data_IF_058261257838
#
_entry.id   IF_058261257838
#
_cell.length_a   1.000
_cell.length_b   1.000
_cell.length_c   1.000
_cell.angle_alpha   90.00
_cell.angle_beta   90.00
_cell.angle_gamma   90.00
#
_symmetry.space_group_name_H-M   'P 1'
#
loop_
_entity.id
_entity.type
_entity.pdbx_description
1 polymer ?
#
# COMPACT_ATOMS: atom_id res chain seq x y z
N UNK A 1 -1.39 23.98 -23.43
CA UNK A 1 -0.86 22.91 -22.79
C UNK A 1 -1.65 22.49 -21.80
N UNK A 2 -1.88 21.50 -22.18
CA UNK A 2 -2.22 20.49 -21.20
C UNK A 2 -2.17 19.66 -19.94
N UNK A 3 -2.34 19.91 -18.98
CA UNK A 3 -1.62 19.00 -17.54
C UNK A 3 -2.51 18.25 -16.71
N UNK A 4 -2.23 17.13 -16.49
CA UNK A 4 -3.05 15.86 -16.10
C UNK A 4 -2.23 15.66 -14.88
N UNK A 5 -2.70 16.06 -13.92
CA UNK A 5 -2.11 15.42 -12.28
C UNK A 5 -3.87 15.03 -11.35
N UNK A 6 -3.27 13.99 -10.14
CA UNK A 6 -4.86 13.62 -9.37
C UNK A 6 -5.04 14.67 -8.45
N UNK A 7 -5.88 14.42 -7.72
CA UNK A 7 -6.35 15.38 -6.52
C UNK A 7 -6.33 14.53 -5.36
N UNK A 8 -5.80 15.68 -4.19
CA UNK A 8 -5.90 15.18 -3.11
C UNK A 8 -7.29 15.50 -2.15
N UNK A 9 -8.25 15.80 -2.87
CA UNK A 9 -9.64 16.28 -2.39
C UNK A 9 -10.79 15.98 -3.07
N UNK A 10 -11.88 16.39 -2.76
CA UNK A 10 -13.27 15.31 -3.31
C UNK A 10 -12.82 13.80 -3.57
N UNK A 11 -12.56 12.97 -2.31
CA UNK A 11 -12.59 11.76 -2.32
C UNK A 11 -12.99 11.17 -2.38
N UNK A 12 -14.83 11.78 -1.99
CA UNK A 12 -16.38 10.78 -1.94
C UNK A 12 -16.58 9.67 -2.79
N UNK A 13 -16.38 9.78 -4.07
CA UNK A 13 -16.60 8.55 -5.00
C UNK A 13 -15.46 7.50 -5.32
N UNK A 14 -14.11 7.66 -4.32
CA UNK A 14 -12.78 7.18 -4.67
C UNK A 14 -13.15 5.35 -3.66
N UNK A 15 -12.95 4.46 -4.40
CA UNK A 15 -12.57 2.89 -3.57
C UNK A 15 -11.32 2.87 -3.65
N UNK A 16 -10.95 2.74 -2.42
CA UNK A 16 -9.68 1.94 -2.58
C UNK A 16 -9.60 0.51 -1.66
N UNK A 17 -8.84 0.03 -2.08
CA UNK A 17 -8.38 -1.76 -1.32
C UNK A 17 -7.09 -1.18 -0.88
N UNK A 18 -6.83 -1.45 0.49
CA UNK A 18 -5.52 -1.69 0.92
C UNK A 18 -5.30 -3.30 1.25
N UNK A 19 -4.21 -3.79 0.75
CA UNK A 19 -3.34 -4.99 1.27
C UNK A 19 -2.27 -4.56 2.31
N UNK A 20 -2.47 -5.74 3.42
CA UNK A 20 -1.32 -5.45 4.27
C UNK A 20 -0.92 -6.78 4.98
N UNK A 21 0.22 -7.09 4.66
CA UNK A 21 0.82 -8.06 5.06
C UNK A 21 1.16 -8.21 6.78
N UNK A 22 0.90 -9.25 6.91
CA UNK A 22 0.93 -9.49 8.58
C UNK A 22 1.89 -9.53 9.23
N UNK A 23 3.61 -10.47 8.51
CA UNK A 23 4.44 -10.64 9.10
C UNK A 23 5.56 -9.13 8.84
N UNK A 24 6.12 -8.93 9.99
CA UNK A 24 6.89 -7.46 10.11
C UNK A 24 5.49 -6.96 10.93
N UNK A 25 4.19 -7.29 11.67
CA UNK A 25 3.03 -6.26 11.75
C UNK A 25 3.89 -5.49 12.96
N UNK A 26 4.46 -4.99 13.81
CA UNK A 26 5.33 -3.84 14.43
C UNK A 26 5.25 -2.92 13.37
N UNK A 27 6.01 -3.26 12.23
CA UNK A 27 6.00 -2.20 10.76
C UNK A 27 5.09 -2.10 10.49
N UNK A 28 4.09 -3.04 9.42
CA UNK A 28 3.13 -2.86 8.90
C UNK A 28 2.04 -2.09 9.66
N UNK A 29 1.97 -2.82 10.86
CA UNK A 29 0.70 -1.95 11.96
C UNK A 29 0.72 -0.32 11.79
N UNK A 30 2.23 0.07 12.19
CA UNK A 30 2.26 1.44 11.88
C UNK A 30 2.03 2.30 10.66
N UNK A 31 2.54 1.60 9.71
CA UNK A 31 2.25 1.81 8.13
C UNK A 31 1.15 1.86 7.80
N UNK A 32 0.08 0.71 8.47
CA UNK A 32 -1.81 1.02 8.19
C UNK A 32 -1.58 2.32 8.83
N UNK A 33 -1.68 2.33 10.13
CA UNK A 33 -2.26 3.53 10.98
C UNK A 33 -1.64 4.97 10.24
N UNK A 34 -0.95 4.70 10.23
CA UNK A 34 -0.67 6.15 8.60
C UNK A 34 -0.87 6.69 7.46
N UNK A 35 -0.92 5.06 7.42
CA UNK A 35 -2.07 5.54 6.06
C UNK A 35 -3.48 5.49 6.39
N UNK A 36 -4.09 4.82 6.92
CA UNK A 36 -5.58 5.07 7.24
C UNK A 36 -5.38 7.45 7.86
N UNK A 37 -4.92 7.40 8.64
CA UNK A 37 -4.88 8.47 9.37
C UNK A 37 -4.80 9.66 8.18
N UNK A 38 -4.01 9.34 7.29
CA UNK A 38 -3.96 10.60 6.06
C UNK A 38 -5.15 10.34 4.93
N UNK A 39 -5.97 8.87 5.04
CA UNK A 39 -7.30 9.42 3.73
C UNK A 39 -7.98 9.34 5.10
N UNK A 40 -8.17 9.49 6.10
CA UNK A 40 -9.10 10.14 7.09
C UNK A 40 -9.14 11.03 6.88
N UNK A 41 -8.39 12.18 7.06
CA UNK A 41 -8.00 13.37 7.02
C UNK A 41 -8.13 13.93 5.50
N UNK A 42 -8.21 13.31 4.64
CA UNK A 42 -8.46 13.94 3.08
C UNK A 42 -9.89 13.82 2.76
N UNK A 43 -11.03 12.61 3.50
CA UNK A 43 -11.88 12.77 3.32
C UNK A 43 -12.56 10.81 2.83
N UNK A 44 -11.58 10.22 3.26
CA UNK A 44 -12.53 8.64 3.04
C UNK A 44 -12.26 8.20 4.06
N UNK A 45 -13.72 7.74 4.19
CA UNK A 45 -14.21 7.46 5.27
C UNK A 45 -13.70 5.86 5.81
N UNK A 46 -13.14 6.04 6.82
CA UNK A 46 -12.36 4.48 7.37
C UNK A 46 -12.52 3.74 8.22
N UNK A 47 -14.28 3.70 8.47
CA UNK A 47 -14.72 3.14 9.36
C UNK A 47 -15.02 2.16 8.70
N UNK A 48 -15.28 0.98 10.10
CA UNK A 48 -15.75 -0.47 9.57
C UNK A 48 -16.55 -0.57 9.16
N UNK A 49 -17.79 0.00 9.00
CA UNK A 49 -18.94 0.17 7.79
C UNK A 49 -19.00 0.70 6.89
N UNK A 50 -17.08 1.19 6.35
CA UNK A 50 -17.07 2.50 5.20
C UNK A 50 -17.65 1.28 3.72
N UNK A 51 -18.01 2.00 2.85
CA UNK A 51 -18.37 1.41 1.54
C UNK A 51 -17.28 2.00 0.66
N UNK A 52 -16.38 2.55 1.07
CA UNK A 52 -15.13 3.74 0.33
C UNK A 52 -13.79 2.54 0.80
N UNK A 53 -13.57 1.61 1.72
CA UNK A 53 -11.93 1.30 2.25
C UNK A 53 -12.41 -0.21 2.33
N UNK A 54 -12.13 -0.83 1.87
CA UNK A 54 -11.66 -2.36 1.86
C UNK A 54 -10.02 -2.59 2.24
N UNK A 55 -9.73 -3.07 3.74
CA UNK A 55 -8.52 -3.99 3.85
C UNK A 55 -8.56 -5.32 3.62
N UNK A 56 -7.38 -5.83 3.12
CA UNK A 56 -7.46 -7.08 3.34
C UNK A 56 -5.95 -7.64 3.30
N UNK A 57 -5.81 -8.75 4.63
CA UNK A 57 -4.48 -8.85 5.11
C UNK A 57 -4.49 -10.24 4.43
N UNK A 58 -3.16 -10.02 4.10
CA UNK A 58 -2.16 -11.53 4.07
C UNK A 58 -0.87 -12.04 4.75
N UNK A 59 -0.58 -13.27 4.65
CA UNK A 59 0.59 -13.64 5.58
C UNK A 59 1.90 -12.52 5.40
N UNK A 60 2.50 -12.77 4.46
CA UNK A 60 3.70 -12.09 4.26
C UNK A 60 3.88 -11.14 2.66
N UNK A 61 4.73 -10.30 2.55
CA UNK A 61 4.68 -9.44 1.35
C UNK A 61 4.71 -10.46 0.00
N UNK A 62 5.25 -11.55 0.08
CA UNK A 62 5.43 -12.53 -1.02
C UNK A 62 3.70 -12.95 -1.80
N UNK A 63 2.89 -12.61 -0.79
CA UNK A 63 1.87 -12.77 -0.78
C UNK A 63 0.57 -11.81 -1.66
N UNK A 64 1.07 -10.77 -1.65
CA UNK A 64 0.67 -9.20 -1.82
C UNK A 64 0.52 -9.24 -2.47
N UNK A 65 1.12 -9.44 -4.00
CA UNK A 65 0.66 -9.44 -5.73
C UNK A 65 -0.13 -10.12 -6.02
N UNK A 66 -0.81 -11.58 -5.51
CA UNK A 66 -1.87 -12.05 -5.94
C UNK A 66 -3.03 -11.69 -5.39
N UNK A 67 -3.12 -10.63 -4.35
CA UNK A 67 -4.25 -10.58 -3.34
C UNK A 67 -4.65 -8.99 -4.13
N UNK A 68 -3.39 -7.99 -4.65
CA UNK A 68 -3.50 -6.91 -5.22
C UNK A 68 -4.25 -7.31 -6.63
N UNK A 69 -4.09 -8.99 -7.61
CA UNK A 69 -4.26 -9.00 -8.98
C UNK A 69 -5.77 -8.88 -8.61
N UNK A 70 -6.32 -10.11 -8.02
CA UNK A 70 -7.71 -10.25 -7.81
C UNK A 70 -8.69 -8.81 -6.81
N UNK A 71 -7.96 -8.14 -6.62
CA UNK A 71 -8.88 -7.18 -5.95
C UNK A 71 -8.70 -5.53 -7.07
N UNK A 72 -7.57 -5.37 -8.16
CA UNK A 72 -7.39 -4.33 -9.02
C UNK A 72 -8.47 -4.73 -9.94
N UNK A 73 -8.04 -6.08 -10.13
CA UNK A 73 -8.86 -7.08 -11.35
C UNK A 73 -10.89 -6.90 -11.21
N UNK A 74 -11.27 -6.86 -10.02
CA UNK A 74 -12.25 -7.47 -9.42
C UNK A 74 -13.50 -6.20 -10.48
N UNK A 75 -12.84 -4.80 -10.72
CA UNK A 75 -13.36 -3.81 -11.46
C UNK A 75 -14.03 -2.78 -10.02
N UNK A 76 -13.88 -2.73 -8.82
CA UNK A 76 -14.47 -2.24 -7.85
C UNK A 76 -13.95 -1.29 -6.89
N UNK A 77 -12.72 -1.22 -7.34
CA UNK A 77 -11.43 0.06 -6.91
C UNK A 77 -11.00 0.69 -7.53
N UNK A 78 -10.33 1.77 -7.37
CA UNK A 78 -9.76 2.87 -8.60
C UNK A 78 -8.25 2.86 -8.04
N UNK A 79 -7.98 2.37 -7.10
CA UNK A 79 -6.85 2.07 -6.55
C UNK A 79 -6.77 1.16 -5.56
N UNK A 80 -5.67 0.51 -5.78
CA UNK A 80 -4.84 -0.58 -4.77
C UNK A 80 -3.79 -0.15 -4.22
N UNK A 81 -3.62 -0.50 -2.58
CA UNK A 81 -2.51 -0.35 -2.02
C UNK A 81 -2.26 -1.07 -1.33
N UNK A 82 -0.41 -1.43 -0.92
CA UNK A 82 -0.38 -2.39 -0.58
C UNK A 82 1.06 -1.74 0.57
N UNK A 83 0.75 -2.39 2.20
CA UNK A 83 1.87 -2.45 3.13
C UNK A 83 2.53 -3.46 2.94
N UNK A 84 3.84 -3.30 3.33
CA UNK A 84 4.36 -4.52 3.75
C UNK A 84 5.96 -4.23 4.45
N UNK A 85 6.64 -5.09 4.96
CA UNK A 85 8.09 -4.84 5.07
C UNK A 85 9.10 -5.69 5.18
N UNK A 86 9.88 -5.86 4.52
CA UNK A 86 10.66 -7.06 4.17
C UNK A 86 12.56 -6.40 4.59
N UNK A 87 12.84 -6.89 5.41
CA UNK A 87 14.02 -6.52 6.16
C UNK A 87 14.91 -7.73 6.19
N UNK A 88 16.42 -7.52 5.87
CA UNK A 88 17.20 -8.35 5.27
C UNK A 88 17.92 -9.50 6.57
N UNK A 89 17.90 -10.14 6.34
CA UNK A 89 18.06 -11.17 7.20
C UNK A 89 19.66 -11.74 6.94
N UNK A 90 20.13 -13.27 7.69
CA UNK A 90 21.60 -13.38 6.93
C UNK A 90 21.38 -14.77 6.07
N UNK A 91 19.96 -14.40 4.78
CA UNK A 91 20.27 -15.55 3.99
C UNK A 91 19.69 -14.72 2.55
N UNK A 92 19.87 -15.56 1.51
CA UNK A 92 19.81 -14.24 0.36
C UNK A 92 17.78 -14.17 0.08
N UNK A 93 16.93 -14.75 1.16
CA UNK A 93 15.80 -14.87 1.12
C UNK A 93 15.22 -13.61 0.80
N UNK A 94 16.17 -12.66 1.60
CA UNK A 94 15.42 -10.88 1.32
C UNK A 94 15.44 -10.42 0.08
N UNK A 95 16.43 -11.00 -0.62
CA UNK A 95 16.34 -10.53 -2.36
C UNK A 95 15.91 -11.63 -3.12
N UNK A 96 15.24 -12.82 -3.04
CA UNK A 96 14.34 -13.26 -3.65
C UNK A 96 12.76 -12.42 -3.11
N UNK A 97 12.20 -12.74 -2.36
CA UNK A 97 10.92 -11.77 -1.80
C UNK A 97 11.07 -10.93 -2.56
N UNK A 98 11.91 -9.49 -2.68
CA UNK A 98 11.70 -7.85 -2.92
C UNK A 98 11.79 -8.04 -4.30
N UNK A 99 12.40 -8.80 -5.02
CA UNK A 99 12.70 -9.05 -6.19
C UNK A 99 11.16 -9.34 -6.71
N UNK A 100 10.47 -10.76 -6.21
CA UNK A 100 9.29 -10.89 -6.51
C UNK A 100 8.23 -9.76 -6.41
N UNK A 101 7.86 -9.40 -5.01
CA UNK A 101 7.15 -8.43 -4.68
C UNK A 101 6.72 -7.39 -5.94
N UNK A 102 8.31 -6.69 -5.73
CA UNK A 102 8.37 -5.28 -6.92
C UNK A 102 7.97 -5.70 -7.98
N UNK A 103 8.37 -7.13 -8.91
CA UNK A 103 8.02 -7.19 -10.47
C UNK A 103 6.78 -7.17 -10.30
N UNK A 104 6.03 -8.35 -9.27
CA UNK A 104 4.30 -8.60 -8.80
C UNK A 104 3.31 -7.16 -8.81
N UNK A 105 3.63 -6.55 -8.31
CA UNK A 105 2.95 -5.06 -7.64
C UNK A 105 3.28 -4.19 -9.12
N UNK A 106 4.45 -4.15 -10.04
CA UNK A 106 4.35 -3.38 -10.86
C UNK A 106 3.97 -3.79 -12.28
N UNK A 107 3.62 -5.30 -12.24
CA UNK A 107 2.85 -6.13 -13.68
C UNK A 107 1.32 -6.12 -13.35
N UNK A 108 0.78 -6.25 -11.62
CA UNK A 108 -0.33 -5.67 -11.40
C UNK A 108 -1.26 -4.78 -11.79
N UNK A 109 -0.24 -3.63 -11.62
CA UNK A 109 -0.87 -2.21 -12.67
C UNK A 109 -1.26 -1.95 -13.84
N UNK A 110 0.19 -2.72 -14.30
CA UNK A 110 0.18 -1.97 -15.68
C UNK A 110 -0.85 -3.46 -16.62
N UNK A 111 -1.02 -4.37 -16.55
CA UNK A 111 -2.11 -5.77 -16.63
C UNK A 111 -3.22 -4.85 -16.46
N UNK A 112 -3.69 -4.47 -14.87
CA UNK A 112 -5.47 -4.01 -14.74
C UNK A 112 -5.61 -3.13 -15.31
N UNK A 113 -4.45 -1.91 -15.39
CA UNK A 113 -4.56 -0.97 -15.77
C UNK A 113 -5.51 0.38 -14.79
N UNK A 114 -5.36 -0.71 -13.33
CA UNK A 114 -5.35 0.08 -11.89
C UNK A 114 -4.22 0.46 -11.20
N UNK A 115 -4.36 1.47 -10.62
CA UNK A 115 -2.87 2.17 -10.27
C UNK A 115 -2.90 1.22 -9.13
N UNK A 116 -1.51 0.31 -8.85
CA UNK A 116 -1.16 -0.07 -7.41
C UNK A 116 0.25 0.48 -6.60
N UNK A 117 -0.16 0.67 -5.55
CA UNK A 117 0.93 1.75 -4.70
C UNK A 117 1.66 0.59 -4.24
N UNK A 118 3.12 0.65 -4.45
CA UNK A 118 4.13 -0.12 -3.80
C UNK A 118 4.43 0.61 -2.36
N UNK A 119 4.02 0.13 -1.56
CA UNK A 119 3.73 0.91 -0.01
C UNK A 119 4.62 -0.59 1.22
N UNK A 120 5.77 -1.25 0.07
CA UNK A 120 6.60 -2.27 0.72
C UNK A 120 8.01 -1.89 1.47
N UNK A 121 8.52 -1.85 2.51
CA UNK A 121 9.35 -1.21 3.12
C UNK A 121 10.54 -2.46 2.42
N UNK A 122 11.45 -1.89 1.92
CA UNK A 122 12.47 -3.21 1.90
C UNK A 122 13.94 -2.60 2.84
N UNK A 123 14.29 -2.73 3.65
CA UNK A 123 15.54 -1.91 4.80
C UNK A 123 16.23 -2.88 5.24
N UNK A 124 17.59 -2.93 5.45
CA UNK A 124 18.73 -3.67 6.02
C UNK A 124 18.35 -4.10 7.42
N UNK A 125 17.58 -2.98 8.35
CA UNK A 125 17.42 -3.46 9.25
C UNK A 125 16.44 -3.14 9.88
N UNK A 126 15.68 -3.97 10.76
CA UNK A 126 14.66 -3.31 11.79
C UNK A 126 14.43 -1.88 12.01
N UNK A 127 15.80 -1.47 12.57
CA UNK A 127 15.56 0.05 13.11
C UNK A 127 15.17 1.10 12.09
N UNK A 128 15.81 0.33 11.04
CA UNK A 128 15.52 1.62 9.17
C UNK A 128 14.09 1.78 9.18
N UNK A 129 13.40 0.17 9.42
CA UNK A 129 12.05 0.12 8.98
C UNK A 129 11.64 1.11 10.06
N UNK A 130 11.37 0.76 11.15
CA UNK A 130 11.05 1.75 12.41
C UNK A 130 11.10 3.14 11.96
N UNK A 131 12.24 3.54 11.54
CA UNK A 131 12.50 4.90 11.39
C UNK A 131 11.52 5.27 10.19
N UNK A 132 11.44 4.43 9.50
CA UNK A 132 10.40 4.97 8.30
C UNK A 132 8.85 4.36 8.79
N UNK A 133 8.58 4.12 9.84
CA UNK A 133 7.31 3.69 10.12
C UNK A 133 6.82 4.55 11.33
N UNK A 134 7.27 5.92 11.86
CA UNK A 134 6.82 6.56 12.34
C UNK A 134 7.95 7.23 13.34
N UNK A 135 8.93 6.69 13.72
CA UNK A 135 9.79 7.48 14.42
C UNK A 135 10.48 8.82 14.14
N UNK A 136 10.75 8.66 12.57
CA UNK A 136 11.29 9.77 11.56
C UNK A 136 10.59 10.26 10.81
N UNK A 137 9.62 9.59 9.91
CA UNK A 137 8.72 9.60 9.38
C UNK A 137 7.46 8.55 9.29
N UNK A 138 6.49 8.79 8.72
CA UNK A 138 5.68 7.30 8.35
C UNK A 138 5.40 7.43 7.12
N UNK A 139 6.03 6.40 5.94
CA UNK A 139 5.49 6.21 4.76
C UNK A 139 4.32 5.89 4.58
N UNK A 140 3.54 5.04 5.40
CA UNK A 140 2.44 4.94 5.42
C UNK A 140 1.52 5.93 4.99
N UNK A 141 1.97 7.35 5.66
CA UNK A 141 1.07 8.15 5.25
C UNK A 141 1.43 8.89 3.93
N UNK A 142 2.45 8.51 3.27
CA UNK A 142 2.82 9.29 2.46
C UNK A 142 2.20 8.14 0.89
N UNK A 143 2.83 6.46 1.07
CA UNK A 143 1.30 5.83 0.43
C UNK A 143 -0.11 6.36 0.06
N UNK A 144 -0.93 6.92 1.66
CA UNK A 144 -1.77 7.19 1.34
C UNK A 144 -2.11 8.49 0.58
N UNK A 145 -0.97 9.39 0.40
CA UNK A 145 -1.17 10.95 -0.74
C UNK A 145 -1.00 9.86 -2.12
N UNK A 146 -0.59 8.84 -2.49
CA UNK A 146 -0.08 8.35 -3.53
C UNK A 146 -1.27 7.65 -3.69
N UNK A 147 -2.40 7.12 -2.94
CA UNK A 147 -3.59 5.83 -3.56
C UNK A 147 -4.26 7.45 -3.95
N UNK A 148 -4.21 8.24 -3.11
CA UNK A 148 -5.66 9.43 -3.95
C UNK A 148 -5.09 10.11 -5.40
N UNK A 149 -3.79 10.52 -4.97
CA UNK A 149 -3.33 11.04 -6.26
C UNK A 149 -3.42 10.45 -7.60
N UNK A 150 -3.52 8.93 -7.53
CA UNK A 150 -3.55 7.60 -8.54
C UNK A 150 -4.61 7.59 -8.92
N UNK A 151 -5.27 7.35 -7.67
CA UNK A 151 -6.92 7.06 -7.16
C UNK A 151 -7.90 7.80 -8.68
N UNK A 152 -7.18 8.63 -8.41
CA UNK A 152 -8.44 10.44 -8.84
C UNK A 152 -7.75 10.86 -10.53
#
# INVERSE_FOLDING_TARGET
MTVFEGRFTDAGGLRIAVVVARFNDLVTGKLLSGCLDCLSRHGIDVAETSSQLDLAWVPGSFEIPLLAKRLASSGGYDVVSTLGAVIRGDTPHFDVVVAEVSKGVAAVARESGVPVIFGVLTTDTLQQALERAGIKSNLGWNYGLQALEMGS
#
